data_IF_761371163255
#
_entry.id   IF_761371163255
#
_cell.length_a   1.000
_cell.length_b   1.000
_cell.length_c   1.000
_cell.angle_alpha   90.00
_cell.angle_beta   90.00
_cell.angle_gamma   90.00
#
_symmetry.space_group_name_H-M   'P 1'
#
loop_
_entity.id
_entity.type
_entity.pdbx_description
1 polymer ?
#
# COMPACT_ATOMS: atom_id res chain seq x y z
N UNK A 1 -0.51 -17.45 7.34
CA UNK A 1 -0.21 -16.09 7.80
C UNK A 1 0.89 -16.03 8.73
N UNK A 2 1.66 -15.34 7.74
CA UNK A 2 3.16 -15.07 8.48
C UNK A 2 3.17 -14.11 9.09
N UNK A 3 2.60 -12.95 8.86
CA UNK A 3 2.79 -11.25 9.02
C UNK A 3 1.05 -11.45 10.06
N UNK A 4 1.40 -10.39 11.30
CA UNK A 4 0.12 -10.48 12.10
C UNK A 4 -0.24 -8.34 11.30
N UNK A 5 -1.39 -8.37 11.40
CA UNK A 5 -1.61 -6.87 11.26
C UNK A 5 -1.19 -6.13 11.66
N UNK A 6 -0.20 -6.05 12.98
CA UNK A 6 0.39 -5.00 13.04
C UNK A 6 1.77 -5.07 13.07
N UNK A 7 2.84 -6.03 12.19
CA UNK A 7 3.76 -5.62 11.72
C UNK A 7 3.43 -5.55 10.07
N UNK A 8 2.43 -5.77 9.46
CA UNK A 8 1.80 -5.16 8.34
C UNK A 8 1.87 -3.90 8.36
N UNK A 9 1.13 -3.36 9.17
CA UNK A 9 0.89 -1.93 9.95
C UNK A 9 1.83 -1.06 9.89
N UNK A 10 3.31 -1.54 10.65
CA UNK A 10 4.54 -1.41 10.88
C UNK A 10 5.41 -1.01 9.63
N UNK A 11 4.94 -1.99 8.69
CA UNK A 11 5.90 -2.14 7.67
C UNK A 11 5.20 -1.29 6.38
N UNK A 12 3.95 -0.83 6.37
CA UNK A 12 3.58 0.36 5.43
C UNK A 12 3.84 1.56 5.60
N UNK A 13 3.66 1.69 7.04
CA UNK A 13 4.55 3.45 7.81
C UNK A 13 5.71 3.73 7.57
N UNK A 14 6.24 2.42 7.59
CA UNK A 14 8.28 2.40 7.24
C UNK A 14 7.82 2.62 5.62
N UNK A 15 7.53 2.13 4.70
CA UNK A 15 7.48 2.46 2.95
C UNK A 15 6.88 4.04 2.97
N UNK A 16 5.47 4.32 3.54
CA UNK A 16 5.37 5.89 3.00
C UNK A 16 6.31 6.57 3.69
N UNK A 17 6.98 6.34 4.59
CA UNK A 17 7.91 7.44 5.35
C UNK A 17 8.90 7.68 4.55
N UNK A 18 9.44 6.46 3.97
CA UNK A 18 10.22 7.06 2.79
C UNK A 18 9.92 7.94 1.78
N UNK A 19 8.87 8.01 1.54
CA UNK A 19 8.29 9.00 0.70
C UNK A 19 8.17 10.40 0.78
N UNK A 20 8.67 11.03 2.15
CA UNK A 20 8.32 12.10 2.61
C UNK A 20 7.42 12.47 2.58
N UNK A 21 6.12 11.78 3.02
CA UNK A 21 4.74 11.99 2.98
C UNK A 21 4.49 12.22 4.96
N UNK A 22 4.70 13.36 5.05
CA UNK A 22 5.20 13.68 6.36
C UNK A 22 3.42 13.22 7.28
N UNK A 23 2.26 13.31 6.38
CA UNK A 23 0.93 13.23 7.38
C UNK A 23 0.79 11.89 7.83
N UNK A 24 1.14 10.76 7.25
CA UNK A 24 0.66 9.43 7.31
C UNK A 24 0.38 8.80 8.47
N UNK A 25 1.66 9.72 10.21
CA UNK A 25 2.29 9.12 11.06
C UNK A 25 0.36 9.21 11.79
N UNK A 26 -0.28 9.88 11.40
CA UNK A 26 -2.04 9.97 12.10
C UNK A 26 -3.35 9.15 10.97
N UNK A 27 -2.76 8.88 9.81
CA UNK A 27 -3.69 8.34 9.02
C UNK A 27 -3.92 6.92 9.59
N UNK A 28 -5.64 6.84 9.71
CA UNK A 28 -6.34 5.56 9.54
C UNK A 28 -5.81 4.25 8.34
N UNK A 29 -5.24 3.22 8.72
CA UNK A 29 -5.04 2.14 7.91
C UNK A 29 -5.81 1.02 7.69
N UNK A 30 -7.17 0.81 6.55
CA UNK A 30 -7.98 -0.51 6.95
C UNK A 30 -6.88 -1.48 6.24
N UNK A 31 -6.86 -2.57 7.13
CA UNK A 31 -5.62 -3.68 6.65
C UNK A 31 -6.78 -4.52 6.83
N UNK A 32 -6.94 -5.63 6.16
CA UNK A 32 -6.94 -7.10 6.02
C UNK A 32 -6.75 -8.34 5.32
N UNK A 33 -6.62 -9.13 6.33
CA UNK A 33 -5.60 -10.45 5.77
C UNK A 33 -7.32 -11.34 4.63
N UNK A 34 -6.99 -11.88 3.69
CA UNK A 34 -7.33 -12.41 2.68
C UNK A 34 -6.76 -13.46 2.20
N UNK A 35 -7.65 -14.93 2.34
CA UNK A 35 -7.05 -16.07 1.51
C UNK A 35 -6.65 -15.71 -0.06
N UNK A 36 -7.27 -15.61 -1.26
CA UNK A 36 -7.60 -14.45 -2.39
C UNK A 36 -7.86 -13.81 -2.39
N UNK A 37 -7.05 -12.65 -3.04
CA UNK A 37 -7.44 -11.55 -3.44
C UNK A 37 -6.71 -11.11 -4.79
N UNK A 38 -7.66 -10.08 -5.67
CA UNK A 38 -7.47 -10.05 -7.15
C UNK A 38 -6.56 -8.26 -6.98
N UNK A 39 -5.37 -7.82 -7.28
CA UNK A 39 -5.15 -6.61 -6.98
C UNK A 39 -5.57 -6.19 -8.12
N UNK A 40 -5.87 -4.42 -7.80
CA UNK A 40 -5.78 -3.65 -8.85
C UNK A 40 -4.68 -3.07 -10.10
N UNK A 41 -5.10 -3.47 -11.36
CA UNK A 41 -4.35 -3.65 -12.62
C UNK A 41 -3.17 -4.78 -12.78
N UNK A 42 -3.46 -6.05 -11.86
CA UNK A 42 -3.17 -7.39 -11.71
C UNK A 42 -4.16 -8.09 -12.46
N UNK A 43 -3.76 -9.19 -13.01
CA UNK A 43 -4.76 -10.18 -14.09
C UNK A 43 -4.47 -11.45 -12.81
N UNK A 44 -3.64 -11.76 -12.23
CA UNK A 44 -3.33 -12.81 -11.41
C UNK A 44 -4.21 -12.67 -10.03
N UNK A 45 -4.39 -14.23 -9.69
CA UNK A 45 -4.97 -13.93 -7.70
C UNK A 45 -3.56 -14.55 -7.00
N UNK A 46 -3.63 -13.57 -5.69
CA UNK A 46 -2.91 -13.89 -4.85
C UNK A 46 -3.46 -14.53 -3.58
N UNK A 47 -2.83 -15.73 -3.51
CA UNK A 47 -2.89 -16.67 -2.15
C UNK A 47 -2.64 -15.81 -0.90
N UNK A 48 -3.21 -15.54 -0.09
CA UNK A 48 -2.85 -15.46 1.06
C UNK A 48 -1.79 -14.04 1.06
N UNK A 49 -2.98 -12.84 1.36
CA UNK A 49 -2.48 -11.71 1.17
C UNK A 49 -2.80 -10.86 2.07
N UNK A 50 -2.41 -9.75 2.67
CA UNK A 50 -2.87 -8.57 3.19
C UNK A 50 -3.38 -7.02 2.42
N UNK A 51 -4.86 -7.03 1.68
CA UNK A 51 -5.10 -5.44 1.69
C UNK A 51 -5.00 -4.88 2.47
N UNK A 52 -4.55 -3.60 1.91
CA UNK A 52 -4.10 -2.56 2.48
C UNK A 52 -4.70 -0.95 2.27
N UNK A 53 -5.52 -0.46 2.39
CA UNK A 53 -6.02 0.89 2.12
C UNK A 53 -5.77 1.96 3.19
N UNK A 54 -4.96 2.83 2.37
CA UNK A 54 -4.43 4.88 3.28
C UNK A 54 -5.49 5.01 2.66
N UNK A 55 -6.30 5.73 3.19
CA UNK A 55 -7.17 7.38 2.97
C UNK A 55 -5.54 8.58 3.39
N UNK A 56 -6.01 9.10 2.04
CA UNK A 56 -4.67 10.39 2.34
C UNK A 56 -5.69 11.66 1.48
N UNK A 57 -5.03 12.68 2.56
CA UNK A 57 -5.58 13.88 2.15
C UNK A 57 -4.35 14.82 0.84
N UNK A 58 -5.41 14.53 -0.14
CA UNK A 58 -4.67 15.43 -1.17
C UNK A 58 -4.06 16.76 -0.84
N UNK A 59 -2.44 16.88 -0.88
CA UNK A 59 -2.40 18.10 -0.70
C UNK A 59 -2.47 19.11 -1.45
N UNK A 60 -2.96 19.19 -3.00
CA UNK A 60 -2.94 20.63 -3.35
C UNK A 60 -4.90 20.47 -3.17
N UNK A 61 -5.42 20.49 -2.19
CA UNK A 61 -7.14 20.57 -1.89
C UNK A 61 -7.02 20.82 -0.45
N UNK A 62 -6.20 21.18 0.16
CA UNK A 62 -6.51 20.84 2.03
C UNK A 62 -7.70 21.40 2.54
N UNK A 63 -8.65 22.20 2.10
CA UNK A 63 -9.79 22.62 2.36
C UNK A 63 -11.15 21.93 1.75
N UNK A 64 -10.53 20.81 1.11
CA UNK A 64 -11.84 19.91 0.41
C UNK A 64 -11.55 18.38 1.39
N UNK A 65 -12.74 17.86 1.77
CA UNK A 65 -13.02 16.94 2.37
C UNK A 65 -12.87 15.47 1.34
N UNK A 66 -12.28 15.42 0.22
CA UNK A 66 -11.79 14.38 -0.91
C UNK A 66 -10.44 13.87 0.04
N UNK A 67 -10.83 12.54 0.06
CA UNK A 67 -9.71 11.53 0.39
C UNK A 67 -9.32 10.78 -1.17
N UNK A 68 -7.93 10.76 -1.08
CA UNK A 68 -7.65 9.95 -1.85
C UNK A 68 -7.05 8.76 -1.56
N UNK A 69 -7.24 7.71 -2.08
CA UNK A 69 -6.86 6.43 -1.72
C UNK A 69 -4.97 5.51 -2.06
N UNK A 70 -4.31 5.40 -0.99
CA UNK A 70 -3.06 4.16 -1.32
C UNK A 70 -3.68 2.89 -1.19
N UNK A 71 -4.15 2.02 -2.14
CA UNK A 71 -4.27 0.88 -2.15
C UNK A 71 -2.95 -0.05 -2.60
N UNK A 72 -3.17 -1.09 -1.50
CA UNK A 72 -1.85 -2.28 -1.15
C UNK A 72 -1.98 -3.66 -1.14
N UNK A 73 -1.56 -4.60 -1.93
CA UNK A 73 -1.52 -6.03 -1.52
C UNK A 73 -0.23 -6.64 -1.28
N UNK A 74 -0.27 -6.76 0.01
CA UNK A 74 1.03 -7.43 0.67
C UNK A 74 0.84 -9.01 0.75
N UNK A 75 1.77 -9.77 -0.26
CA UNK A 75 1.90 -11.11 -0.24
C UNK A 75 2.62 -11.69 0.82
N UNK A 76 1.56 -12.47 1.76
CA UNK A 76 2.02 -13.15 3.13
C UNK A 76 3.24 -13.49 3.30
N UNK A 77 2.97 -14.51 2.02
CA UNK A 77 3.88 -15.68 1.92
C UNK A 77 5.85 -15.05 1.22
N UNK A 78 5.70 -13.40 0.41
CA UNK A 78 6.55 -12.93 0.70
C UNK A 78 7.35 -12.44 1.17
N UNK A 79 5.72 -11.34 1.79
CA UNK A 79 6.61 -10.23 2.40
C UNK A 79 6.61 -8.64 1.16
N UNK A 80 6.63 -9.42 0.07
CA UNK A 80 6.71 -8.43 -1.08
C UNK A 80 5.35 -7.54 -0.98
N UNK A 81 4.94 -6.13 -1.78
CA UNK A 81 3.85 -5.43 -2.10
C UNK A 81 3.79 -5.76 -3.52
N UNK A 82 2.46 -6.39 -3.81
CA UNK A 82 2.63 -7.20 -5.48
C UNK A 82 1.81 -6.33 -6.03
N UNK A 83 1.47 -4.96 -5.36
CA UNK A 83 0.51 -4.28 -5.99
C UNK A 83 0.21 -2.97 -4.77
N UNK A 84 0.59 -1.88 -5.45
CA UNK A 84 0.93 -0.25 -4.51
C UNK A 84 0.23 0.39 -5.73
N UNK A 85 -0.74 0.94 -5.13
CA UNK A 85 -1.88 1.81 -6.60
C UNK A 85 -1.70 3.58 -5.04
N UNK A 86 -1.27 4.31 -5.85
CA UNK A 86 -1.88 6.10 -5.52
C UNK A 86 -2.10 6.97 -5.95
N UNK A 87 -3.55 7.18 -5.63
CA UNK A 87 -4.45 7.94 -6.35
C UNK A 87 -4.54 9.47 -5.95
N UNK A 88 -3.52 9.76 -5.16
CA UNK A 88 -3.73 11.04 -4.44
C UNK A 88 -2.95 12.17 -5.63
N UNK A 89 -2.63 11.81 -6.73
CA UNK A 89 -2.21 12.35 -7.92
C UNK A 89 -3.21 12.33 -9.31
N UNK A 90 -4.43 12.40 -9.09
CA UNK A 90 -5.68 12.22 -10.05
C UNK A 90 -5.36 11.01 -10.75
N UNK A 91 -3.98 10.61 -11.43
CA UNK A 91 -3.79 9.62 -12.39
C UNK A 91 -3.34 8.18 -11.24
N UNK A 92 -4.02 7.16 -11.12
CA UNK A 92 -3.38 6.11 -10.35
C UNK A 92 -1.85 5.24 -10.83
N UNK A 93 -1.17 5.42 -9.84
CA UNK A 93 0.29 4.80 -10.41
C UNK A 93 0.66 3.46 -10.12
N UNK A 94 0.10 2.31 -10.89
CA UNK A 94 0.50 0.97 -10.07
C UNK A 94 1.86 0.90 -10.46
N UNK A 95 2.54 0.25 -9.62
CA UNK A 95 3.98 -0.18 -8.76
C UNK A 95 3.47 -1.38 -8.05
N UNK A 96 4.65 -2.59 -8.11
CA UNK A 96 5.37 -3.39 -6.88
C UNK A 96 6.45 -2.94 -5.79
N UNK A 97 6.13 -3.05 -4.78
CA UNK A 97 7.64 -2.73 -3.97
C UNK A 97 8.37 -4.33 -3.52
N UNK A 98 9.67 -4.28 -3.45
CA UNK A 98 10.13 -5.91 -2.64
C UNK A 98 11.14 -4.91 -1.59
N UNK A 99 11.10 -6.12 -0.73
CA UNK A 99 11.72 -5.31 -0.04
C UNK A 99 13.53 -6.27 0.27
N UNK A 100 14.40 -4.98 0.10
CA UNK A 100 15.58 -5.29 0.00
C UNK A 100 16.21 -4.76 1.31
N UNK A 101 17.56 -5.48 1.31
CA UNK A 101 18.28 -5.30 2.88
C UNK A 101 17.73 -3.67 3.53
N UNK A 102 16.11 -4.54 3.86
CA UNK A 102 15.42 -3.50 4.96
C UNK A 102 14.78 -2.22 4.11
N UNK A 103 14.70 -1.96 3.00
CA UNK A 103 14.08 -0.88 2.03
C UNK A 103 13.32 -1.44 1.13
N UNK A 104 12.25 -0.49 0.74
CA UNK A 104 11.10 -0.95 -0.24
C UNK A 104 11.82 -0.25 -1.22
N UNK A 105 12.04 -1.64 -2.49
CA UNK A 105 12.51 -0.96 -3.65
C UNK A 105 10.99 -1.04 -4.60
N UNK A 106 10.75 -0.25 -5.26
CA UNK A 106 9.70 -0.01 -5.96
C UNK A 106 10.04 -0.27 -8.18
N UNK A 107 9.14 -1.42 -8.54
CA UNK A 107 8.92 -1.24 -9.78
C UNK A 107 7.86 -1.02 -10.58
N UNK A 108 7.65 0.07 -11.52
CA UNK A 108 6.60 -0.01 -12.39
C UNK A 108 5.80 -1.18 -12.69
N UNK A 109 4.38 -1.32 -12.94
CA UNK A 109 3.77 -2.78 -13.13
C UNK A 109 3.30 -1.85 -14.79
N UNK A 110 3.69 -2.24 -15.63
CA UNK A 110 3.59 -2.34 -17.36
C UNK A 110 2.45 -3.03 -17.57
#
# INVERSE_FOLDING_TARGET
MKYTKEQVNSMIKQMLKDRKRLYFEHMPFDIQFLNDVKPLFRNDTIKNAWEVVVFVQEDQFPDKEEYSIISMVLNDDTGDIESYADMSCGRPVPMKAKLKNGKYEFEMIQ
#
